data_IF_144522464556
#
_entry.id   IF_144522464556
#
_cell.length_a   1.000
_cell.length_b   1.000
_cell.length_c   1.000
_cell.angle_alpha   90.00
_cell.angle_beta   90.00
_cell.angle_gamma   90.00
#
_symmetry.space_group_name_H-M   'P 1'
#
loop_
_entity.id
_entity.type
_entity.pdbx_description
1 polymer ?
#
# COMPACT_ATOMS: atom_id res chain seq x y z
N UNK A 1 4.95 48.04 -60.81
CA UNK A 1 5.56 46.98 -59.86
C UNK A 1 4.41 46.16 -59.05
N UNK A 2 4.00 45.01 -59.23
CA UNK A 2 3.34 44.39 -58.85
C UNK A 2 1.85 44.68 -58.00
N UNK A 3 0.51 44.16 -58.55
CA UNK A 3 -0.34 44.35 -57.71
C UNK A 3 -0.90 43.40 -56.52
N UNK A 4 -2.60 43.72 -56.01
CA UNK A 4 -2.93 43.42 -54.88
C UNK A 4 -3.05 41.74 -54.89
N UNK A 5 -3.14 41.37 -53.74
CA UNK A 5 -3.84 40.15 -53.25
C UNK A 5 -4.56 39.95 -52.18
N UNK A 6 -6.08 39.82 -52.10
CA UNK A 6 -6.65 40.11 -50.69
C UNK A 6 -6.12 38.20 -49.94
N UNK A 7 -6.74 39.03 -48.83
CA UNK A 7 -6.75 37.75 -47.33
C UNK A 7 -7.77 36.86 -47.68
N UNK A 8 -7.03 35.44 -47.59
CA UNK A 8 -7.73 34.30 -47.23
C UNK A 8 -7.23 33.57 -45.62
N UNK A 9 -8.20 33.72 -45.33
CA UNK A 9 -8.44 33.34 -43.91
C UNK A 9 -8.63 31.64 -44.34
N UNK A 10 -7.24 30.69 -44.04
CA UNK A 10 -7.41 29.12 -44.01
C UNK A 10 -7.30 28.97 -42.33
N UNK A 11 -8.88 28.76 -42.50
CA UNK A 11 -9.26 27.69 -41.46
C UNK A 11 -8.75 26.31 -41.18
N UNK A 12 -7.51 25.83 -40.01
CA UNK A 12 -7.44 24.56 -40.47
C UNK A 12 -7.97 23.53 -40.56
N UNK A 13 -8.19 22.57 -41.42
CA UNK A 13 -9.36 21.49 -41.67
C UNK A 13 -9.24 21.01 -40.27
N UNK A 14 -10.85 20.71 -39.84
CA UNK A 14 -11.42 19.64 -38.34
C UNK A 14 -10.84 18.42 -39.02
N UNK A 15 -9.95 17.68 -38.16
CA UNK A 15 -9.60 16.22 -38.49
C UNK A 15 -10.81 15.27 -38.87
N UNK A 16 -11.36 14.69 -39.41
CA UNK A 16 -11.99 13.81 -40.17
C UNK A 16 -11.83 12.68 -39.29
N UNK A 17 -12.56 12.26 -38.40
CA UNK A 17 -12.54 10.21 -37.38
C UNK A 17 -11.54 9.76 -38.40
N UNK A 18 -10.74 9.40 -38.00
CA UNK A 18 -9.89 8.35 -38.44
C UNK A 18 -10.41 7.38 -38.75
N UNK A 19 -10.61 6.55 -39.73
CA UNK A 19 -11.10 5.51 -40.35
C UNK A 19 -9.77 4.83 -39.70
N UNK A 20 -9.95 4.10 -38.48
CA UNK A 20 -8.96 2.84 -38.09
C UNK A 20 -8.88 1.59 -39.16
N UNK A 21 -7.26 1.64 -40.01
CA UNK A 21 -6.78 0.63 -40.43
C UNK A 21 -7.25 -0.64 -39.96
N UNK A 22 -8.49 -1.71 -39.81
CA UNK A 22 -8.83 -2.55 -39.12
C UNK A 22 -7.69 -3.83 -39.05
N UNK A 23 -6.44 -3.83 -40.06
CA UNK A 23 -5.53 -5.08 -40.17
C UNK A 23 -4.28 -5.17 -39.09
N UNK A 24 -4.04 -3.87 -38.00
CA UNK A 24 -2.81 -3.74 -37.32
C UNK A 24 -3.58 -3.70 -35.78
N UNK A 25 -4.23 -3.03 -35.32
CA UNK A 25 -4.97 -3.26 -33.97
C UNK A 25 -5.07 -4.25 -32.99
N UNK A 26 -4.73 -4.36 -31.78
CA UNK A 26 -5.34 -5.94 -31.15
C UNK A 26 -6.50 -6.10 -30.86
N UNK A 27 -7.64 -5.48 -30.91
CA UNK A 27 -8.81 -5.32 -31.32
C UNK A 27 -8.85 -6.82 -32.55
N UNK A 28 -8.50 -6.45 -33.77
CA UNK A 28 -8.34 -7.03 -34.56
C UNK A 28 -8.20 -8.76 -34.60
N UNK A 29 -6.75 -8.63 -33.81
CA UNK A 29 -6.21 -9.93 -33.73
C UNK A 29 -6.87 -10.18 -33.06
N UNK A 30 -7.54 -10.28 -32.11
CA UNK A 30 -8.28 -10.63 -31.03
C UNK A 30 -9.79 -11.42 -31.67
N UNK A 31 -10.18 -10.70 -31.98
CA UNK A 31 -10.99 -11.13 -32.95
C UNK A 31 -10.95 -12.27 -34.03
N UNK A 32 -9.58 -11.96 -35.16
CA UNK A 32 -9.35 -12.61 -35.56
C UNK A 32 -8.76 -14.07 -35.16
N UNK A 33 -8.78 -14.34 -33.88
CA UNK A 33 -8.17 -15.32 -32.87
C UNK A 33 -6.96 -15.79 -32.98
N UNK A 34 -6.60 -14.86 -33.60
CA UNK A 34 -4.69 -14.81 -33.88
C UNK A 34 -3.62 -14.58 -32.79
N UNK A 35 -3.49 -15.33 -31.89
CA UNK A 35 -2.54 -15.07 -31.07
C UNK A 35 -0.86 -14.67 -30.78
N UNK A 36 -0.53 -15.04 -31.95
CA UNK A 36 0.76 -14.98 -32.26
C UNK A 36 0.71 -13.40 -33.15
N UNK A 37 -0.05 -12.93 -33.37
CA UNK A 37 -0.46 -11.48 -34.11
C UNK A 37 -0.53 -10.52 -32.82
N UNK A 38 -1.15 -11.01 -31.69
CA UNK A 38 -1.20 -10.07 -30.56
C UNK A 38 -0.02 -10.42 -29.93
N UNK A 39 0.66 -10.82 -29.49
CA UNK A 39 1.80 -11.01 -29.03
C UNK A 39 3.10 -10.54 -29.79
N UNK A 40 2.96 -10.56 -31.35
CA UNK A 40 3.91 -9.38 -32.49
C UNK A 40 3.30 -8.24 -32.09
N UNK A 41 2.39 -7.97 -32.24
CA UNK A 41 1.55 -5.96 -32.05
C UNK A 41 2.23 -6.05 -30.13
N UNK A 42 1.64 -6.83 -29.17
CA UNK A 42 2.47 -6.30 -28.16
C UNK A 42 3.96 -5.92 -27.70
N UNK A 43 4.64 -7.06 -28.87
CA UNK A 43 5.98 -6.55 -28.04
C UNK A 43 6.32 -5.58 -29.43
N UNK A 44 5.60 -4.80 -30.13
CA UNK A 44 6.07 -3.87 -31.20
C UNK A 44 5.54 -2.20 -29.98
N UNK A 45 4.88 -2.73 -29.00
CA UNK A 45 4.47 -1.67 -28.36
C UNK A 45 3.06 -1.27 -27.76
N UNK A 46 2.54 -2.15 -28.65
CA UNK A 46 0.89 -1.40 -28.68
C UNK A 46 0.21 -2.01 -27.63
N UNK A 47 -0.68 -1.39 -26.76
CA UNK A 47 -0.92 -1.63 -25.23
C UNK A 47 -2.59 -2.48 -24.82
N UNK A 48 -2.37 -3.81 -24.80
CA UNK A 48 -3.37 -4.37 -24.27
C UNK A 48 -4.84 -3.65 -23.23
N UNK A 49 -4.28 -2.41 -23.20
CA UNK A 49 -5.44 -1.46 -22.36
C UNK A 49 -6.11 -0.39 -23.20
N UNK A 50 -5.26 -0.20 -24.30
CA UNK A 50 -6.29 0.49 -25.33
C UNK A 50 -7.74 0.38 -25.55
N UNK A 51 -8.39 1.34 -25.28
CA UNK A 51 -9.83 0.85 -25.68
C UNK A 51 -10.41 1.48 -27.02
N UNK A 52 -11.24 0.80 -27.70
CA UNK A 52 -12.23 0.47 -29.02
C UNK A 52 -13.32 1.90 -28.41
N UNK A 53 -14.15 2.31 -29.43
CA UNK A 53 -15.07 3.19 -29.79
C UNK A 53 -16.06 2.84 -29.28
N UNK A 54 -16.06 1.16 -28.65
CA UNK A 54 -17.48 1.00 -27.82
C UNK A 54 -16.40 1.00 -25.95
N UNK A 55 -15.75 1.26 -26.14
CA UNK A 55 -15.32 1.93 -24.85
C UNK A 55 -14.75 0.25 -24.08
N UNK A 56 -14.36 -0.69 -25.31
CA UNK A 56 -13.63 -2.15 -24.99
C UNK A 56 -12.42 -2.28 -24.91
N UNK A 57 -11.61 -2.85 -23.61
CA UNK A 57 -9.90 -3.59 -24.18
C UNK A 57 -10.33 -4.42 -24.85
N UNK A 58 -9.21 -5.09 -25.81
CA UNK A 58 -9.01 -5.95 -26.40
C UNK A 58 -8.97 -7.42 -25.33
N UNK A 59 -8.96 -7.30 -23.85
CA UNK A 59 -9.35 -8.65 -22.76
C UNK A 59 -11.62 -8.49 -22.83
N UNK A 60 -11.81 -7.31 -23.06
CA UNK A 60 -13.24 -7.31 -22.70
C UNK A 60 -13.43 -7.90 -24.13
N UNK A 61 -13.20 -7.51 -25.26
CA UNK A 61 -13.78 -8.41 -26.53
C UNK A 61 -13.48 -9.81 -26.41
N UNK A 62 -12.49 -10.21 -25.88
CA UNK A 62 -11.74 -11.75 -26.03
C UNK A 62 -12.81 -12.48 -25.35
N UNK A 63 -13.62 -11.76 -23.92
CA UNK A 63 -14.25 -12.49 -22.55
C UNK A 63 -15.67 -12.57 -23.66
N UNK A 64 -16.14 -11.18 -24.17
CA UNK A 64 -17.56 -11.36 -24.53
C UNK A 64 -17.51 -12.24 -25.56
N UNK A 65 -17.01 -13.07 -26.29
CA UNK A 65 -16.82 -14.26 -27.73
C UNK A 65 -17.35 -15.12 -27.14
N UNK A 66 -18.82 -15.57 -27.91
CA UNK A 66 -19.03 -16.77 -27.15
C UNK A 66 -18.76 -18.04 -27.98
N UNK A 67 -18.06 -17.92 -28.96
CA UNK A 67 -17.84 -19.12 -29.90
C UNK A 67 -16.37 -19.46 -30.09
N UNK A 68 -15.63 -18.85 -28.88
CA UNK A 68 -14.19 -19.27 -28.58
C UNK A 68 -13.85 -20.50 -28.10
N UNK A 69 -12.80 -21.73 -28.42
CA UNK A 69 -13.02 -22.53 -27.51
C UNK A 69 -11.67 -22.42 -26.61
N UNK A 70 -11.35 -23.05 -25.30
CA UNK A 70 -10.91 -22.96 -24.00
C UNK A 70 -9.62 -22.99 -24.24
N UNK A 71 -8.92 -23.65 -25.52
CA UNK A 71 -7.65 -23.24 -25.70
C UNK A 71 -6.82 -22.42 -26.36
N UNK A 72 -8.00 -21.85 -27.60
CA UNK A 72 -7.77 -20.18 -28.24
C UNK A 72 -8.05 -19.21 -27.19
N UNK A 73 -8.93 -19.14 -26.21
CA UNK A 73 -9.23 -18.48 -25.41
C UNK A 73 -7.94 -18.06 -24.33
N UNK A 74 -7.33 -19.44 -23.71
CA UNK A 74 -6.24 -19.35 -22.91
C UNK A 74 -5.04 -18.80 -23.90
N UNK A 75 -5.00 -18.92 -24.98
CA UNK A 75 -3.93 -18.88 -25.62
C UNK A 75 -4.08 -17.30 -26.05
N UNK A 76 -4.97 -16.76 -26.41
CA UNK A 76 -5.24 -15.20 -26.44
C UNK A 76 -5.02 -14.60 -24.64
N UNK A 77 -5.64 -14.85 -24.25
CA UNK A 77 -5.27 -14.13 -23.07
C UNK A 77 -4.01 -14.34 -22.22
N UNK A 78 -3.48 -15.44 -22.41
CA UNK A 78 -1.78 -15.28 -22.39
C UNK A 78 -1.08 -14.47 -23.03
N UNK A 79 -1.49 -14.18 -24.54
CA UNK A 79 -0.76 -13.56 -25.46
C UNK A 79 -1.13 -12.04 -24.57
N UNK A 80 -2.37 -11.61 -24.51
CA UNK A 80 -2.60 -10.47 -23.94
C UNK A 80 -2.51 -10.01 -22.81
N UNK A 81 -1.73 -10.84 -21.87
CA UNK A 81 -1.75 -10.55 -20.39
C UNK A 81 -0.20 -10.89 -19.55
N UNK A 82 0.39 -11.96 -20.54
CA UNK A 82 1.85 -12.36 -20.53
C UNK A 82 2.88 -11.04 -19.73
N UNK A 83 3.88 -11.25 -19.10
CA UNK A 83 4.42 -10.02 -18.91
C UNK A 83 5.76 -10.26 -19.85
N UNK A 84 5.85 -8.87 -20.16
CA UNK A 84 7.46 -8.65 -21.32
C UNK A 84 8.54 -8.28 -20.55
N UNK A 85 8.50 -8.34 -19.34
CA UNK A 85 9.46 -8.00 -18.58
C UNK A 85 10.85 -9.44 -18.51
N UNK A 86 11.79 -9.95 -18.27
CA UNK A 86 12.45 -10.65 -18.70
C UNK A 86 12.53 -11.42 -17.67
N UNK A 87 12.85 -11.01 -16.29
CA UNK A 87 12.53 -11.13 -15.20
C UNK A 87 11.26 -12.50 -14.76
N UNK A 88 10.47 -12.21 -15.33
CA UNK A 88 9.23 -12.71 -15.37
C UNK A 88 9.44 -14.35 -15.32
N UNK A 89 8.36 -14.78 -14.56
CA UNK A 89 8.85 -16.43 -14.88
C UNK A 89 7.86 -16.86 -16.20
N UNK A 90 8.04 -17.76 -16.76
CA UNK A 90 7.79 -18.65 -18.14
C UNK A 90 6.37 -17.99 -17.76
N UNK A 91 4.89 -18.14 -18.46
CA UNK A 91 3.41 -18.38 -18.40
C UNK A 91 3.27 -17.67 -17.34
N UNK A 92 4.21 -16.69 -16.93
CA UNK A 92 3.43 -15.46 -15.72
C UNK A 92 2.57 -14.56 -16.61
N UNK A 93 1.20 -14.46 -16.14
CA UNK A 93 0.21 -13.48 -16.57
C UNK A 93 0.28 -12.10 -15.26
N UNK A 94 0.07 -11.04 -15.85
CA UNK A 94 0.07 -9.78 -14.64
C UNK A 94 -1.59 -9.64 -14.23
N UNK A 95 -1.53 -9.40 -13.10
CA UNK A 95 -2.87 -9.38 -12.43
C UNK A 95 -3.49 -8.67 -12.96
N UNK A 96 -5.12 -9.36 -12.85
CA UNK A 96 -6.06 -8.41 -13.68
C UNK A 96 -6.93 -6.95 -12.66
N UNK A 97 -7.03 -7.48 -11.46
CA UNK A 97 -7.13 -6.71 -10.16
C UNK A 97 -5.84 -6.27 -9.58
N UNK A 98 -6.21 -4.66 -8.68
CA UNK A 98 -4.98 -4.58 -7.45
C UNK A 98 -5.02 -4.27 -6.35
N UNK A 99 -4.45 -4.57 -4.96
CA UNK A 99 -5.45 -3.52 -4.07
C UNK A 99 -4.16 -3.80 -3.32
N UNK A 100 -3.91 -2.36 -2.74
CA UNK A 100 -2.71 -1.57 -2.14
C UNK A 100 -3.00 -1.52 -0.75
N UNK A 101 -2.46 -1.72 0.33
CA UNK A 101 -2.59 -2.10 1.54
C UNK A 101 -1.26 -1.83 2.26
N UNK A 102 -1.17 -1.48 3.77
CA UNK A 102 -0.32 -1.18 4.51
C UNK A 102 -0.33 -2.04 5.35
N UNK A 103 -1.65 -3.08 5.91
CA UNK A 103 -2.27 -3.72 6.61
C UNK A 103 -1.85 -5.27 5.93
N UNK A 104 -1.04 -5.61 5.06
CA UNK A 104 -0.57 -6.82 4.66
C UNK A 104 -0.30 -8.30 5.02
N UNK A 105 0.18 -8.15 6.01
CA UNK A 105 0.22 -9.22 6.97
C UNK A 105 -0.84 -9.12 7.76
N UNK A 106 -1.78 -8.70 8.48
CA UNK A 106 -3.10 -8.78 8.84
C UNK A 106 -3.70 -9.47 7.79
N UNK A 107 -4.09 -9.05 6.37
CA UNK A 107 -4.66 -9.39 5.39
C UNK A 107 -4.23 -10.95 5.24
N UNK A 108 -3.16 -11.26 5.03
CA UNK A 108 -2.40 -12.43 4.96
C UNK A 108 -2.93 -13.72 6.13
N UNK A 109 -2.99 -13.16 7.27
CA UNK A 109 -3.47 -13.80 8.28
C UNK A 109 -4.94 -13.47 8.44
N UNK A 110 -5.42 -13.07 7.93
CA UNK A 110 -7.10 -13.49 8.13
C UNK A 110 -7.55 -14.11 6.59
N UNK A 111 -6.54 -14.61 5.91
CA UNK A 111 -6.89 -15.46 4.35
C UNK A 111 -7.71 -14.37 4.00
N UNK A 112 -7.87 -13.21 3.89
CA UNK A 112 -9.61 -12.09 3.12
C UNK A 112 -8.73 -10.75 3.40
N UNK A 113 -8.87 -10.03 1.94
CA UNK A 113 -9.37 -8.61 2.15
C UNK A 113 -10.92 -8.19 2.77
N UNK A 114 -10.70 -7.63 3.58
CA UNK A 114 -11.55 -6.95 4.90
C UNK A 114 -12.18 -5.58 4.57
N UNK A 115 -13.25 -5.57 4.20
CA UNK A 115 -13.82 -4.27 4.36
C UNK A 115 -13.68 -3.43 5.83
N UNK A 116 -13.53 -1.96 5.70
CA UNK A 116 -13.14 -1.47 6.49
C UNK A 116 -11.97 -1.33 6.88
N UNK A 117 -11.13 -2.51 7.06
CA UNK A 117 -9.40 -2.30 7.25
C UNK A 117 -8.79 -1.40 6.52
N UNK A 118 -9.15 -0.84 5.14
CA UNK A 118 -8.45 -0.27 4.23
C UNK A 118 -8.63 0.75 3.31
N UNK A 119 -9.20 1.98 4.04
CA UNK A 119 -9.63 3.19 3.53
C UNK A 119 -8.94 4.24 3.96
N UNK A 120 -8.27 5.11 3.12
CA UNK A 120 -7.98 6.31 3.15
C UNK A 120 -8.14 7.41 2.47
N UNK A 121 -9.40 6.79 2.12
CA UNK A 121 -10.97 7.77 1.63
C UNK A 121 -12.17 8.09 2.39
N UNK A 122 -12.00 8.81 3.00
CA UNK A 122 -12.79 9.06 4.26
C UNK A 122 -13.23 10.75 4.05
N UNK A 123 -13.73 10.37 2.97
CA UNK A 123 -14.60 11.59 2.42
C UNK A 123 -16.17 11.38 2.25
N UNK A 124 -17.07 12.66 2.29
CA UNK A 124 -18.48 12.99 1.84
C UNK A 124 -19.37 11.86 1.09
N UNK A 125 -18.67 10.76 0.36
CA UNK A 125 -19.36 9.83 -0.59
C UNK A 125 -18.26 8.20 -0.10
N UNK A 126 -18.37 8.13 1.48
CA UNK A 126 -17.70 6.57 1.46
C UNK A 126 -18.39 5.82 1.55
N UNK A 127 -17.39 4.82 1.07
CA UNK A 127 -16.68 3.50 0.72
C UNK A 127 -16.78 2.57 1.88
N UNK A 128 -17.05 3.15 3.07
CA UNK A 128 -17.11 2.00 4.32
C UNK A 128 -17.53 0.88 4.10
N UNK A 129 -16.69 -0.65 4.38
CA UNK A 129 -16.90 -1.69 4.85
C UNK A 129 -16.95 -2.30 3.39
N UNK A 130 -16.59 -1.65 2.18
CA UNK A 130 -16.17 -2.13 0.96
C UNK A 130 -14.98 -2.46 0.73
N UNK A 131 -14.47 -3.76 -0.22
CA UNK A 131 -13.38 -4.25 -0.98
C UNK A 131 -13.13 -3.74 -1.85
N UNK A 132 -12.23 -2.74 -2.39
CA UNK A 132 -11.63 -1.91 -3.22
C UNK A 132 -10.71 -2.50 -4.14
N UNK A 133 -10.64 -2.45 -5.53
CA UNK A 133 -9.74 -3.07 -6.22
C UNK A 133 -9.60 -1.68 -7.73
N UNK A 134 -8.34 -1.97 -7.89
CA UNK A 134 -7.64 -1.40 -8.95
C UNK A 134 -7.71 -2.29 -10.50
N UNK A 135 -8.71 -2.43 -11.18
CA UNK A 135 -9.01 -3.19 -12.07
C UNK A 135 -8.69 -2.57 -13.60
N UNK A 136 -8.91 -3.35 -14.17
CA UNK A 136 -8.98 -2.76 -15.69
C UNK A 136 -10.38 -2.04 -16.10
N UNK A 137 -11.38 -1.38 -15.21
CA UNK A 137 -12.20 -0.70 -15.74
C UNK A 137 -11.80 0.99 -15.87
N UNK A 138 -11.92 1.74 -17.06
CA UNK A 138 -11.94 2.88 -17.11
C UNK A 138 -12.16 3.81 -15.93
N UNK A 139 -11.81 4.66 -15.37
CA UNK A 139 -11.75 6.00 -14.56
C UNK A 139 -12.70 6.92 -14.81
N UNK A 140 -12.89 6.96 -15.96
CA UNK A 140 -13.84 8.17 -16.73
C UNK A 140 -14.30 7.53 -17.88
N UNK A 141 -15.83 7.93 -18.08
CA UNK A 141 -16.32 7.37 -19.68
C UNK A 141 -15.53 8.06 -20.76
N UNK A 142 -14.72 9.09 -20.82
CA UNK A 142 -13.62 9.94 -21.53
C UNK A 142 -12.09 9.02 -21.77
N UNK A 143 -11.77 8.03 -21.50
CA UNK A 143 -10.71 7.35 -20.84
C UNK A 143 -10.73 6.79 -22.63
N UNK A 144 -9.22 6.73 -22.81
CA UNK A 144 -8.93 6.20 -24.30
C UNK A 144 -8.26 4.68 -23.71
N UNK A 145 -8.01 4.42 -22.48
CA UNK A 145 -7.36 3.03 -21.69
C UNK A 145 -7.79 3.17 -20.46
N UNK A 146 -8.03 1.50 -20.51
CA UNK A 146 -8.63 0.90 -18.97
C UNK A 146 -7.36 1.27 -18.13
N UNK A 147 -7.39 1.28 -17.10
CA UNK A 147 -6.43 2.25 -15.90
C UNK A 147 -5.46 2.60 -16.48
N UNK A 148 -5.06 3.66 -16.84
CA UNK A 148 -3.13 3.57 -17.01
C UNK A 148 -2.45 3.18 -16.58
N UNK A 149 -2.63 3.39 -14.92
CA UNK A 149 -2.17 3.55 -13.90
C UNK A 149 -1.87 2.28 -12.89
N UNK A 150 -2.69 0.93 -14.23
CA UNK A 150 -3.46 -0.26 -13.09
C UNK A 150 -2.18 -0.54 -11.32
N UNK A 151 -0.99 -0.43 -11.79
CA UNK A 151 -0.22 -0.55 -10.29
C UNK A 151 0.35 0.57 -9.71
N UNK A 152 0.22 2.09 -10.18
CA UNK A 152 0.28 3.26 -9.87
C UNK A 152 -0.61 3.54 -8.01
N UNK A 153 -1.68 3.85 -8.66
CA UNK A 153 -2.76 3.91 -7.60
C UNK A 153 -2.97 2.65 -6.18
N UNK A 154 -2.49 1.65 -6.77
CA UNK A 154 -2.00 0.56 -5.60
C UNK A 154 -1.20 1.18 -4.59
N UNK A 155 -0.15 1.04 -5.30
CA UNK A 155 1.11 2.14 -4.38
C UNK A 155 0.64 3.12 -4.08
N UNK A 156 0.24 4.07 -4.34
CA UNK A 156 0.30 5.15 -3.19
C UNK A 156 -1.16 5.04 -2.24
N UNK A 157 -1.57 3.80 -1.78
CA UNK A 157 -3.07 3.85 -1.47
C UNK A 157 -2.04 2.79 -0.53
N UNK A 158 -1.04 2.03 -0.69
CA UNK A 158 0.09 0.71 0.08
C UNK A 158 0.46 1.82 1.25
N UNK A 159 1.09 3.16 0.99
CA UNK A 159 1.49 4.15 1.60
C UNK A 159 1.08 4.10 3.19
N UNK A 160 -0.42 3.98 2.97
CA UNK A 160 -1.48 4.44 4.70
C UNK A 160 -1.89 5.76 4.80
N UNK A 161 -1.22 6.65 3.89
CA UNK A 161 -1.71 7.97 4.12
C UNK A 161 -2.76 8.44 4.14
N UNK A 162 -3.05 9.18 5.07
CA UNK A 162 -4.31 9.72 5.03
C UNK A 162 -4.27 11.10 5.99
N UNK A 163 -5.85 11.99 5.89
CA UNK A 163 -5.75 12.87 6.87
C UNK A 163 -6.12 12.91 8.09
N UNK A 164 -6.86 11.54 8.51
CA UNK A 164 -7.32 11.31 9.98
C UNK A 164 -5.84 10.50 10.45
N UNK A 165 -5.83 11.22 11.98
CA UNK A 165 -4.70 10.43 12.80
C UNK A 165 -4.73 9.40 12.84
N UNK A 166 -5.81 8.56 12.62
CA UNK A 166 -5.97 7.01 12.77
C UNK A 166 -5.88 6.06 11.32
N UNK A 167 -5.25 7.16 10.07
CA UNK A 167 -4.73 6.61 8.87
C UNK A 167 -3.45 5.37 9.68
N UNK A 168 -3.16 4.73 8.53
CA UNK A 168 -2.05 3.55 9.42
C UNK A 168 -0.52 4.05 8.91
N UNK A 169 -0.35 4.96 8.21
CA UNK A 169 0.85 5.53 8.14
C UNK A 169 1.72 6.39 10.01
N UNK A 170 0.18 7.06 10.05
CA UNK A 170 0.10 7.91 11.04
C UNK A 170 0.46 7.37 12.38
N UNK A 171 -0.60 5.74 12.65
CA UNK A 171 -0.13 5.33 13.63
C UNK A 171 1.03 4.67 14.25
N UNK A 172 1.53 3.98 12.76
CA UNK A 172 3.03 3.65 12.94
C UNK A 172 4.06 4.56 13.21
N UNK A 173 3.79 5.56 12.74
CA UNK A 173 4.64 6.95 13.40
C UNK A 173 4.68 7.48 14.98
N UNK A 174 3.27 7.65 15.26
CA UNK A 174 3.05 7.51 16.60
C UNK A 174 3.59 6.71 17.77
N UNK A 175 3.60 5.56 17.56
CA UNK A 175 3.53 4.63 17.99
C UNK A 175 5.09 4.49 18.14
N UNK A 176 6.29 4.79 17.27
CA UNK A 176 7.26 4.90 17.02
C UNK A 176 7.87 6.29 18.17
N UNK A 177 6.97 7.25 18.32
CA UNK A 177 7.41 8.25 18.39
C UNK A 177 6.39 8.08 20.13
N UNK A 178 5.82 7.57 20.79
CA UNK A 178 5.17 6.91 21.97
C UNK A 178 6.45 6.33 22.69
N UNK A 179 6.98 5.39 21.81
CA UNK A 179 8.63 4.79 22.13
C UNK A 179 9.44 5.89 22.63
N UNK A 180 9.67 7.18 22.04
CA UNK A 180 10.95 7.64 22.25
C UNK A 180 10.56 8.55 23.41
N UNK A 181 9.01 9.11 23.76
CA UNK A 181 8.71 9.34 24.74
C UNK A 181 8.84 8.56 26.31
N UNK A 182 8.56 7.93 26.27
CA UNK A 182 8.02 6.98 27.19
C UNK A 182 9.86 5.94 27.61
N UNK A 183 11.10 6.07 26.66
CA UNK A 183 12.32 6.06 26.39
C UNK A 183 13.13 7.10 27.32
N UNK A 184 13.02 8.52 26.24
CA UNK A 184 13.38 9.34 27.31
C UNK A 184 12.74 9.76 28.97
N UNK A 185 11.65 9.74 28.97
CA UNK A 185 10.99 9.84 30.38
C UNK A 185 11.98 8.25 31.72
N UNK A 186 11.70 6.85 31.18
CA UNK A 186 11.74 6.09 31.26
C UNK A 186 13.67 6.31 32.52
N UNK A 187 14.45 7.25 31.36
CA UNK A 187 15.63 7.40 31.69
C UNK A 187 15.95 8.50 32.05
N UNK A 188 15.24 9.32 32.85
CA UNK A 188 15.33 10.69 33.60
C UNK A 188 15.49 11.76 32.62
N UNK A 189 15.22 11.39 30.81
CA UNK A 189 15.63 12.60 30.13
C UNK A 189 14.59 13.63 30.13
N UNK A 190 14.83 14.56 29.97
CA UNK A 190 13.66 16.10 29.88
C UNK A 190 13.17 15.35 28.84
N UNK A 191 12.25 16.21 28.67
CA UNK A 191 11.18 16.40 26.91
C UNK A 191 11.37 17.56 26.91
N UNK A 192 11.51 17.79 25.46
CA UNK A 192 11.27 19.34 25.03
C UNK A 192 10.09 19.99 24.92
N UNK A 193 10.20 21.13 25.77
CA UNK A 193 8.93 21.67 25.92
C UNK A 193 8.76 23.04 24.81
N UNK A 194 7.36 23.37 24.75
CA UNK A 194 6.66 24.27 23.99
C UNK A 194 6.18 25.17 25.43
N UNK A 195 5.48 26.60 24.31
CA UNK A 195 5.01 27.58 25.35
C UNK A 195 3.50 27.27 25.07
N UNK A 196 2.75 26.18 24.32
CA UNK A 196 1.62 25.53 24.22
C UNK A 196 1.18 25.39 25.48
N UNK A 197 0.02 25.98 26.35
CA UNK A 197 -1.11 25.20 27.14
C UNK A 197 -2.44 25.08 26.71
N UNK A 198 -2.13 23.28 26.31
CA UNK A 198 -3.90 23.18 25.51
C UNK A 198 -4.71 22.42 26.99
N UNK A 199 -5.59 22.33 26.73
CA UNK A 199 -6.51 21.79 27.91
C UNK A 199 -7.52 20.33 27.14
N UNK A 200 -7.32 19.41 27.91
CA UNK A 200 -8.16 17.90 27.96
C UNK A 200 -9.63 18.14 28.94
N UNK A 201 -10.17 17.69 27.74
CA UNK A 201 -11.48 17.18 28.54
C UNK A 201 -11.42 16.14 29.37
N UNK A 202 -11.78 15.27 29.91
CA UNK A 202 -11.42 13.81 31.01
C UNK A 202 -13.00 13.45 31.74
N UNK A 203 -12.94 12.67 31.15
CA UNK A 203 -14.79 11.98 31.28
C UNK A 203 -14.37 11.20 32.63
N UNK A 204 -13.38 10.90 32.93
CA UNK A 204 -13.01 10.10 33.99
C UNK A 204 -11.89 10.45 34.85
N UNK A 205 -11.99 11.30 35.76
CA UNK A 205 -10.92 11.63 36.87
C UNK A 205 -9.89 10.49 37.02
N UNK A 206 -10.78 8.92 37.39
CA UNK A 206 -9.75 8.30 37.85
C UNK A 206 -8.63 7.31 36.24
N UNK A 207 -8.75 7.73 35.13
CA UNK A 207 -8.29 7.14 34.16
C UNK A 207 -8.10 8.47 33.12
N UNK A 208 -7.25 9.57 33.39
CA UNK A 208 -7.28 10.79 32.62
C UNK A 208 -6.28 10.02 31.48
N UNK A 209 -5.18 9.21 31.43
CA UNK A 209 -4.54 8.63 30.60
C UNK A 209 -5.14 8.24 29.13
N UNK A 210 -6.66 7.58 29.12
CA UNK A 210 -7.52 7.39 28.03
C UNK A 210 -7.33 8.11 27.46
N UNK A 211 -8.26 9.91 27.74
CA UNK A 211 -8.41 10.74 26.80
C UNK A 211 -7.00 11.60 26.39
N UNK A 212 -6.12 11.45 27.59
CA UNK A 212 -4.66 11.87 27.43
C UNK A 212 -3.81 10.95 26.00
N UNK A 213 -4.24 9.74 26.15
CA UNK A 213 -3.47 8.91 24.66
C UNK A 213 -4.30 9.39 23.51
N UNK A 214 -5.44 9.50 23.44
CA UNK A 214 -6.91 9.91 22.32
C UNK A 214 -5.68 11.46 22.05
N UNK A 215 -5.66 12.40 22.98
CA UNK A 215 -5.33 13.53 22.65
C UNK A 215 -3.63 13.66 22.04
N UNK A 216 -2.79 13.06 22.58
CA UNK A 216 -1.43 12.71 21.93
C UNK A 216 -1.23 12.55 20.96
N UNK A 217 -2.09 11.33 20.93
CA UNK A 217 -2.52 11.06 19.12
C UNK A 217 -2.99 11.56 18.06
N UNK A 218 -3.73 13.04 18.67
CA UNK A 218 -4.18 14.00 18.08
C UNK A 218 -2.45 14.91 17.71
N UNK A 219 -2.18 15.38 18.78
CA UNK A 219 -1.03 16.57 18.73
C UNK A 219 -0.18 15.96 18.01
N UNK A 220 0.48 14.40 17.92
CA UNK A 220 1.20 13.91 17.23
C UNK A 220 1.01 14.10 15.92
N UNK A 221 -0.02 13.56 15.51
CA UNK A 221 -0.32 13.45 14.49
C UNK A 221 -0.66 15.26 13.20
N UNK A 222 -1.36 16.36 14.08
CA UNK A 222 -1.08 17.27 13.49
C UNK A 222 0.41 18.04 13.56
N UNK A 223 0.77 18.05 14.50
CA UNK A 223 2.33 18.76 14.90
C UNK A 223 3.64 18.25 13.95
N UNK A 224 3.55 16.88 13.95
CA UNK A 224 4.92 16.25 13.63
C UNK A 224 4.52 15.13 12.26
N UNK A 225 2.95 14.57 11.85
CA UNK A 225 3.49 13.51 11.13
C UNK A 225 2.57 14.52 10.23
N UNK A 226 1.64 15.21 9.62
CA UNK A 226 1.19 16.23 8.95
C UNK A 226 2.02 16.61 8.44
N UNK A 227 2.98 17.31 9.00
CA UNK A 227 4.20 18.52 8.05
C UNK A 227 5.43 17.35 8.54
N UNK A 228 5.47 16.39 8.15
CA UNK A 228 6.21 15.73 8.00
C UNK A 228 7.61 15.22 8.55
N UNK A 229 7.58 16.34 9.83
CA UNK A 229 8.84 16.46 10.74
C UNK A 229 9.01 15.04 11.28
N UNK A 230 7.84 14.32 11.56
CA UNK A 230 8.43 13.04 12.46
C UNK A 230 8.90 11.66 11.45
N UNK A 231 9.25 11.91 10.35
CA UNK A 231 9.71 11.04 9.55
C UNK A 231 11.46 10.65 10.18
N UNK A 232 11.78 11.68 10.91
CA UNK A 232 13.56 11.77 11.11
C UNK A 232 13.68 10.47 12.31
N UNK A 233 12.52 10.36 12.92
CA UNK A 233 12.08 9.35 14.17
C UNK A 233 12.07 7.88 13.40
N UNK A 234 11.35 7.86 12.59
CA UNK A 234 11.95 6.44 11.46
C UNK A 234 13.12 5.46 11.57
N UNK A 235 13.24 4.39 12.21
CA UNK A 235 14.51 3.72 12.04
C UNK A 235 15.68 4.42 12.95
N UNK A 236 15.44 5.55 13.16
CA UNK A 236 16.32 6.16 14.32
C UNK A 236 16.43 5.91 15.69
N UNK A 237 17.67 5.63 16.57
CA UNK A 237 18.09 5.62 17.62
C UNK A 237 16.89 6.26 18.50
N UNK A 238 16.50 5.82 19.65
CA UNK A 238 15.15 6.69 20.60
C UNK A 238 15.56 7.75 21.34
N UNK A 239 17.22 7.97 21.83
CA UNK A 239 17.20 8.90 21.98
C UNK A 239 17.72 10.49 21.25
N UNK A 240 17.83 9.97 19.32
CA UNK A 240 18.15 10.87 18.55
C UNK A 240 16.97 11.40 18.27
N UNK A 241 17.02 13.18 18.18
CA UNK A 241 16.45 14.06 17.73
C UNK A 241 14.97 13.91 19.00
N UNK A 242 15.58 13.61 20.25
CA UNK A 242 14.53 14.13 21.02
C UNK A 242 14.28 15.36 21.17
N UNK A 243 15.08 16.21 21.13
CA UNK A 243 15.16 17.42 21.28
C UNK A 243 14.12 18.25 19.88
N UNK A 244 13.79 17.40 19.09
CA UNK A 244 13.13 17.66 17.86
C UNK A 244 11.38 17.51 18.33
N UNK A 245 11.04 16.71 19.40
CA UNK A 245 9.49 16.39 19.78
C UNK A 245 9.52 17.21 20.94
N UNK A 246 8.99 18.32 20.82
CA UNK A 246 8.46 19.70 21.61
C UNK A 246 6.75 19.04 21.94
N UNK A 247 6.80 18.99 23.36
CA UNK A 247 5.80 18.80 23.65
C UNK A 247 4.82 20.12 24.58
N UNK A 248 3.52 20.01 24.76
CA UNK A 248 3.51 21.48 26.16
C UNK A 248 4.20 21.31 26.83
N UNK A 249 4.50 22.64 27.54
CA UNK A 249 5.04 22.61 29.02
C UNK A 249 4.47 22.74 30.07
N UNK A 250 2.91 22.41 29.76
CA UNK A 250 1.97 22.74 30.81
C UNK A 250 0.53 22.30 30.01
N UNK A 251 -0.02 21.90 31.04
CA UNK A 251 -1.81 21.05 30.44
C UNK A 251 -3.01 21.19 31.69
N UNK A 252 -3.70 21.56 30.67
CA UNK A 252 -5.22 21.81 31.90
C UNK A 252 -6.10 20.71 31.94
N UNK A 253 -6.33 20.05 32.78
CA UNK A 253 -7.26 18.84 32.92
C UNK A 253 -8.85 19.26 33.17
N UNK A 254 -9.72 18.91 32.77
CA UNK A 254 -10.94 19.58 32.52
C UNK A 254 -11.84 17.99 33.03
N UNK A 255 -12.63 18.68 34.35
CA UNK A 255 -13.59 17.52 34.68
C UNK A 255 -14.65 17.86 35.51
N UNK A 256 -16.28 17.67 35.12
CA UNK A 256 -16.65 18.31 36.01
C UNK A 256 -17.15 20.28 36.40
N UNK A 257 -16.24 21.23 35.63
CA UNK A 257 -16.44 22.41 35.98
C UNK A 257 -14.92 22.21 36.61
N UNK A 258 -14.12 21.62 36.91
CA UNK A 258 -12.81 21.95 37.55
C UNK A 258 -11.74 22.01 36.54
N UNK A 259 -10.62 22.31 36.83
CA UNK A 259 -9.52 22.41 36.08
C UNK A 259 -8.24 22.20 36.89
N UNK A 260 -7.37 21.18 36.27
CA UNK A 260 -6.31 20.83 37.30
C UNK A 260 -4.83 21.36 35.97
N UNK A 261 -4.44 21.82 36.67
CA UNK A 261 -2.97 22.51 35.76
C UNK A 261 -1.99 21.75 36.48
N UNK A 262 -1.22 20.64 35.27
CA UNK A 262 -0.62 20.03 35.21
C UNK A 262 1.55 20.67 34.44
N UNK A 263 2.14 20.50 35.53
CA UNK A 263 3.77 21.34 35.38
C UNK A 263 4.20 20.16 35.94
N UNK A 264 5.71 20.45 35.32
CA UNK A 264 6.86 19.64 35.89
C UNK A 264 6.57 17.85 36.00
N UNK A 265 6.60 17.55 36.67
CA UNK A 265 6.41 15.88 37.01
C UNK A 265 5.05 15.48 37.02
N UNK A 266 4.35 15.96 37.51
CA UNK A 266 2.64 16.06 37.37
C UNK A 266 2.52 15.19 35.69
N UNK A 267 3.11 16.65 34.82
CA UNK A 267 2.92 16.88 33.41
C UNK A 267 3.68 15.20 32.67
N UNK A 268 5.03 15.23 33.61
CA UNK A 268 5.64 14.38 33.26
C UNK A 268 5.42 12.86 33.47
N UNK A 269 4.76 12.28 34.14
CA UNK A 269 3.75 11.53 35.23
C UNK A 269 2.84 11.47 34.10
N UNK A 270 1.90 12.15 33.74
CA UNK A 270 0.79 11.99 32.72
C UNK A 270 1.34 11.86 31.30
N UNK A 271 2.04 12.68 30.79
CA UNK A 271 2.89 12.00 29.50
C UNK A 271 2.90 10.36 29.45
N UNK A 272 4.08 10.12 30.47
CA UNK A 272 4.46 8.67 30.57
C UNK A 272 3.40 7.85 30.37
N UNK A 273 2.03 7.79 31.24
CA UNK A 273 0.69 7.29 31.13
C UNK A 273 0.23 7.43 29.88
N UNK A 274 -0.05 8.24 29.17
CA UNK A 274 -0.74 8.57 27.94
C UNK A 274 0.10 7.90 26.70
N UNK A 275 1.53 7.89 26.79
CA UNK A 275 2.14 7.48 25.82
C UNK A 275 2.03 5.84 26.07
N UNK A 276 2.51 4.73 27.47
CA UNK A 276 2.17 3.86 27.35
C UNK A 276 0.59 3.25 27.26
N UNK A 277 -0.63 4.29 27.45
CA UNK A 277 -1.73 3.71 26.86
C UNK A 277 -1.77 3.53 25.12
N UNK A 278 -0.95 4.49 24.60
CA UNK A 278 -0.86 4.90 23.02
C UNK A 278 -0.32 3.96 22.56
N UNK A 279 0.65 3.92 23.26
CA UNK A 279 1.51 2.56 22.56
C UNK A 279 1.22 1.23 22.88
N UNK A 280 0.23 0.95 23.87
CA UNK A 280 -0.50 -0.46 23.74
C UNK A 280 -2.00 -0.26 22.94
N UNK A 281 -2.62 0.49 22.92
CA UNK A 281 -3.42 0.48 21.86
C UNK A 281 -2.86 0.31 20.79
N UNK A 282 -2.06 0.82 20.66
CA UNK A 282 -1.37 0.47 18.92
C UNK A 282 -0.70 -0.62 18.57
N UNK A 283 -0.29 -1.40 19.25
CA UNK A 283 0.28 -2.94 19.50
C UNK A 283 -0.83 -3.56 19.67
N UNK A 284 -2.17 -3.48 20.48
CA UNK A 284 -3.01 -3.83 20.36
C UNK A 284 -4.13 -4.16 19.10
N UNK A 285 -3.26 -3.98 17.88
CA UNK A 285 -3.54 -4.25 16.52
C UNK A 285 -4.40 -2.76 15.80
N UNK A 286 -4.49 -1.83 16.95
CA UNK A 286 -4.76 -0.73 16.00
C UNK A 286 -3.46 0.29 15.13
N UNK A 287 -2.54 -0.56 15.20
CA UNK A 287 -1.36 0.12 14.04
C UNK A 287 -1.18 -1.44 13.07
N UNK A 288 -0.61 -1.06 11.73
CA UNK A 288 -0.05 -1.98 10.87
C UNK A 288 1.19 -2.42 11.70
N UNK A 289 1.22 -3.91 12.28
CA UNK A 289 1.97 -5.10 12.60
C UNK A 289 3.60 -4.77 11.80
N UNK A 290 3.74 -4.81 10.45
CA UNK A 290 4.81 -4.14 9.59
C UNK A 290 5.43 -3.24 9.97
N UNK A 291 4.99 -1.74 10.40
CA UNK A 291 5.05 -0.65 10.50
C UNK A 291 5.64 -0.77 11.74
N UNK A 292 5.14 -1.72 13.04
CA UNK A 292 5.41 -1.84 14.16
C UNK A 292 6.95 -2.01 14.13
N UNK A 293 6.97 -3.32 13.68
CA UNK A 293 8.31 -4.04 13.61
C UNK A 293 9.53 -3.23 12.85
N UNK A 294 8.76 -2.01 11.74
CA UNK A 294 9.90 -1.52 11.26
C UNK A 294 9.84 -0.27 11.57
N UNK A 295 9.83 0.10 13.04
CA UNK A 295 10.25 1.49 13.68
C UNK A 295 9.19 2.48 13.20
N UNK A 296 8.05 2.23 12.48
CA UNK A 296 7.11 3.55 12.83
C UNK A 296 7.35 3.66 11.00
N UNK A 297 8.08 3.05 10.18
CA UNK A 297 7.93 2.81 9.10
C UNK A 297 7.35 2.49 8.07
N UNK A 298 5.89 2.27 7.56
CA UNK A 298 5.60 1.42 6.54
C UNK A 298 6.44 0.91 5.72
N UNK A 299 5.77 -0.31 5.73
CA UNK A 299 6.15 -1.35 4.47
C UNK A 299 4.66 -2.09 3.58
N UNK A 300 4.59 -1.33 2.67
CA UNK A 300 3.64 -1.18 1.56
C UNK A 300 3.09 -2.55 0.66
N UNK A 301 2.96 -3.01 0.73
CA UNK A 301 2.19 -4.25 -0.35
C UNK A 301 1.04 -3.87 -0.93
N UNK A 302 1.76 -4.52 -2.35
CA UNK A 302 0.38 -4.38 -3.18
C UNK A 302 0.32 -5.78 -3.68
N UNK A 303 -1.44 -6.06 -3.20
CA UNK A 303 -1.78 -7.55 -3.94
C UNK A 303 -1.84 -7.52 -5.39
N UNK A 304 -1.83 -8.54 -5.85
CA UNK A 304 -2.19 -8.46 -7.72
C UNK A 304 -3.29 -10.15 -7.40
N UNK A 305 -4.64 -10.08 -8.04
CA UNK A 305 -5.45 -11.14 -7.86
C UNK A 305 -5.29 -11.44 -9.73
N UNK A 306 -6.09 -12.55 -9.37
CA UNK A 306 -6.71 -12.63 -11.01
C UNK A 306 -7.99 -12.51 -11.73
N UNK A 307 -8.85 -12.09 -12.58
CA UNK A 307 -9.57 -11.36 -12.53
C UNK A 307 -10.89 -11.74 -11.52
N UNK A 308 -11.27 -10.38 -11.07
CA UNK A 308 -12.54 -10.53 -10.17
C UNK A 308 -13.88 -10.19 -10.94
N UNK A 309 -14.81 -11.30 -10.67
CA UNK A 309 -16.05 -10.84 -11.71
C UNK A 309 -17.11 -10.13 -10.68
N UNK A 310 -18.30 -9.55 -11.05
CA UNK A 310 -19.18 -9.22 -10.77
C UNK A 310 -18.94 -7.90 -9.81
N UNK A 311 -17.99 -7.18 -9.79
CA UNK A 311 -17.46 -5.58 -9.23
C UNK A 311 -18.77 -4.56 -9.48
N UNK A 312 -18.95 -4.14 -8.57
CA UNK A 312 -19.99 -3.25 -8.50
C UNK A 312 -19.05 -2.08 -8.63
N UNK A 313 -19.55 -0.64 -9.28
CA UNK A 313 -18.96 0.38 -9.69
C UNK A 313 -19.44 1.75 -9.04
N UNK A 314 -19.14 2.15 -8.05
CA UNK A 314 -19.43 3.30 -7.62
C UNK A 314 -18.86 4.98 -8.65
N UNK A 315 -19.00 5.82 -8.32
CA UNK A 315 -19.11 7.38 -9.01
C UNK A 315 -18.55 8.63 -7.98
N UNK A 316 -17.61 8.85 -8.03
CA UNK A 316 -17.14 9.61 -6.89
C UNK A 316 -17.65 10.92 -8.18
N UNK A 317 -17.89 11.76 -7.42
CA UNK A 317 -18.04 13.51 -8.12
C UNK A 317 -17.00 14.49 -7.64
N UNK A 318 -16.08 14.29 -8.47
CA UNK A 318 -14.91 15.45 -7.85
C UNK A 318 -15.56 16.99 -8.30
N UNK A 319 -14.64 18.08 -7.90
CA UNK A 319 -15.05 19.21 -8.59
C UNK A 319 -14.57 19.72 -9.72
N UNK A 320 -14.14 18.97 -10.93
CA UNK A 320 -13.67 19.17 -12.08
C UNK A 320 -14.24 17.80 -12.93
N UNK A 321 -14.40 16.79 -12.27
CA UNK A 321 -14.60 15.51 -13.23
C UNK A 321 -15.29 14.37 -11.94
N UNK A 322 -15.66 13.20 -12.88
CA UNK A 322 -16.38 11.63 -12.63
C UNK A 322 -15.47 11.18 -12.27
N UNK A 323 -15.08 10.00 -11.53
CA UNK A 323 -14.41 9.07 -11.29
C UNK A 323 -15.15 7.54 -10.99
N UNK A 324 -14.73 6.88 -11.43
CA UNK A 324 -15.30 5.01 -11.25
C UNK A 324 -14.33 4.36 -10.49
N UNK A 325 -15.13 3.82 -9.07
CA UNK A 325 -14.39 3.03 -8.30
C UNK A 325 -14.84 1.24 -8.53
N UNK A 326 -14.43 0.26 -8.85
CA UNK A 326 -14.94 -0.47 -8.67
C UNK A 326 -14.15 -1.68 -7.47
N UNK A 327 -15.51 -2.31 -6.83
CA UNK A 327 -15.48 -2.85 -5.64
C UNK A 327 -16.54 -3.81 -5.45
N UNK A 328 -16.08 -4.56 -3.98
CA UNK A 328 -17.13 -5.95 -3.50
C UNK A 328 -17.82 -5.17 -2.25
N UNK A 329 -18.54 -5.42 -2.24
CA UNK A 329 -19.82 -5.69 -0.56
C UNK A 329 -19.53 -6.34 0.41
N UNK A 330 -18.49 -7.36 0.20
CA UNK A 330 -17.97 -8.40 1.26
C UNK A 330 -16.60 -8.61 1.00
N UNK A 331 -16.18 -9.36 2.18
CA UNK A 331 -14.86 -9.57 1.78
C UNK A 331 -14.65 -10.31 0.52
N UNK A 332 -13.45 -10.51 0.56
CA UNK A 332 -12.56 -11.24 -0.70
C UNK A 332 -11.84 -12.00 -0.08
N UNK A 333 -11.75 -13.77 -0.29
CA UNK A 333 -10.99 -14.11 0.02
C UNK A 333 -9.60 -13.91 -0.74
N UNK A 334 -8.50 -14.45 -0.21
CA UNK A 334 -7.55 -14.64 -0.88
C UNK A 334 -7.01 -15.28 -1.56
N UNK A 335 -7.84 -17.00 -1.54
CA UNK A 335 -7.99 -18.41 -2.41
C UNK A 335 -8.86 -17.69 -3.87
N UNK A 336 -9.69 -16.60 -3.61
CA UNK A 336 -10.59 -16.26 -4.61
C UNK A 336 -11.63 -17.31 -3.92
N UNK A 337 -12.97 -17.07 -5.08
CA UNK A 337 -14.35 -18.06 -4.91
C UNK A 337 -14.58 -18.50 -6.24
N UNK A 338 -15.41 -19.62 -6.65
CA UNK A 338 -16.23 -20.13 -7.68
C UNK A 338 -17.19 -18.55 -8.40
N UNK A 339 -17.68 -18.09 -7.33
CA UNK A 339 -18.87 -17.23 -7.90
C UNK A 339 -17.91 -15.73 -8.79
N UNK A 340 -17.16 -15.63 -7.82
CA UNK A 340 -15.96 -13.93 -7.80
C UNK A 340 -14.81 -13.82 -8.82
N UNK A 341 -14.57 -15.49 -8.76
CA UNK A 341 -12.89 -15.39 -8.99
C UNK A 341 -11.81 -15.21 -8.09
N UNK A 342 -10.75 -14.57 -8.50
CA UNK A 342 -10.10 -13.15 -8.00
C UNK A 342 -8.94 -13.85 -7.12
N UNK A 343 -8.23 -15.18 -7.18
CA UNK A 343 -7.23 -15.38 -6.41
C UNK A 343 -5.97 -14.83 -6.73
N UNK A 344 -5.56 -14.78 -5.23
CA UNK A 344 -4.18 -13.91 -4.98
C UNK A 344 -3.25 -14.88 -5.76
N UNK A 345 -2.81 -14.02 -6.73
CA UNK A 345 -1.48 -14.65 -7.65
C UNK A 345 0.03 -13.73 -7.50
N UNK A 346 -0.45 -12.79 -6.76
CA UNK A 346 1.26 -11.86 -6.47
C UNK A 346 0.95 -11.32 -5.65
N UNK A 347 2.19 -11.03 -4.56
CA UNK A 347 2.34 -9.31 -4.00
C UNK A 347 3.75 -8.82 -4.60
N UNK A 348 3.01 -7.95 -4.54
CA UNK A 348 4.73 -6.71 -4.94
C UNK A 348 4.65 -5.76 -3.66
N UNK A 349 5.84 -5.65 -3.48
CA UNK A 349 6.40 -4.96 -2.58
C UNK A 349 7.61 -4.29 -3.34
N UNK A 350 8.14 -3.03 -2.33
CA UNK A 350 9.72 -1.86 -2.65
C UNK A 350 10.46 -2.15 -2.82
N UNK A 351 11.40 -3.55 -1.94
CA UNK A 351 12.65 -3.92 -2.36
C UNK A 351 12.52 -5.47 -1.58
N UNK A 352 13.54 -5.48 -1.64
CA UNK A 352 14.40 -7.16 -0.89
C UNK A 352 14.34 -6.89 0.60
N UNK A 353 14.11 -5.53 1.14
CA UNK A 353 14.66 -5.23 2.64
C UNK A 353 12.85 -5.11 2.99
N UNK A 354 11.46 -4.81 2.30
CA UNK A 354 10.32 -4.82 2.31
C UNK A 354 9.83 -5.89 2.34
N UNK A 355 10.42 -7.09 1.76
CA UNK A 355 9.83 -8.64 1.67
C UNK A 355 10.52 -9.49 2.41
N UNK A 356 11.89 -8.83 3.13
CA UNK A 356 12.84 -9.53 4.58
C UNK A 356 11.68 -9.30 5.80
N UNK A 357 11.07 -7.96 5.79
CA UNK A 357 10.15 -7.51 6.94
C UNK A 357 9.06 -8.57 6.94
N UNK A 358 8.52 -8.43 5.65
CA UNK A 358 7.69 -9.47 5.63
C UNK A 358 7.46 -10.95 6.06
N UNK A 359 8.43 -11.36 5.48
CA UNK A 359 8.55 -12.59 6.21
C UNK A 359 8.78 -13.01 7.36
N UNK A 360 9.82 -11.97 7.90
CA UNK A 360 9.70 -11.82 9.68
C UNK A 360 8.41 -12.01 10.36
N UNK A 361 7.53 -11.12 9.73
CA UNK A 361 6.29 -10.80 10.53
C UNK A 361 5.60 -11.63 9.88
N UNK A 362 5.34 -12.69 9.02
CA UNK A 362 5.40 -14.16 8.75
C UNK A 362 5.41 -15.11 9.63
N UNK A 363 6.96 -15.05 9.89
CA UNK A 363 7.83 -16.17 10.98
C UNK A 363 6.97 -15.83 12.63
N UNK A 364 6.83 -14.57 12.75
CA UNK A 364 6.21 -14.26 14.42
C UNK A 364 5.05 -14.90 14.39
N UNK A 365 4.17 -14.12 13.36
CA UNK A 365 2.57 -14.34 13.24
C UNK A 365 2.11 -15.52 12.71
N UNK A 366 2.76 -17.12 12.50
CA UNK A 366 3.03 -17.85 12.07
C UNK A 366 2.34 -18.13 10.60
N UNK A 367 2.21 -17.08 9.88
CA UNK A 367 1.70 -17.10 8.74
C UNK A 367 1.95 -17.40 7.51
N UNK A 368 1.65 -18.15 6.61
CA UNK A 368 2.44 -18.81 5.53
C UNK A 368 1.44 -17.86 4.28
N UNK A 369 3.03 -17.88 3.11
CA UNK A 369 2.41 -17.46 1.70
C UNK A 369 1.99 -18.19 0.96
N UNK A 370 0.63 -17.67 0.42
CA UNK A 370 -0.27 -18.67 -0.22
C UNK A 370 0.83 -19.32 -1.53
N UNK A 371 0.65 -20.70 -1.72
CA UNK A 371 1.21 -21.49 -3.04
C UNK A 371 0.89 -21.28 -3.98
N UNK A 372 2.02 -20.69 -5.01
CA UNK A 372 2.08 -20.46 -6.45
C UNK A 372 1.94 -18.72 -6.38
N UNK A 373 2.29 -18.34 -5.30
CA UNK A 373 2.14 -17.03 -4.99
C UNK A 373 3.69 -16.28 -5.76
N UNK A 374 3.75 -15.45 -6.58
CA UNK A 374 4.97 -14.87 -7.14
C UNK A 374 4.89 -13.54 -6.02
N UNK A 375 6.57 -13.42 -5.68
CA UNK A 375 6.73 -12.11 -5.00
C UNK A 375 7.38 -10.86 -6.33
N UNK A 376 6.96 -10.23 -6.20
CA UNK A 376 7.07 -9.00 -7.72
C UNK A 376 8.39 -7.94 -6.59
N UNK A 377 9.58 -7.77 -6.66
CA UNK A 377 10.09 -6.41 -6.45
C UNK A 377 10.01 -5.23 -7.40
N UNK A 378 9.37 -4.00 -7.06
CA UNK A 378 9.51 -3.15 -7.63
C UNK A 378 10.93 -2.77 -8.00
N UNK A 379 10.81 -2.19 -9.32
CA UNK A 379 12.38 -1.74 -9.98
C UNK A 379 12.20 -0.38 -9.43
N UNK A 380 13.38 -0.17 -9.40
CA UNK A 380 13.58 1.66 -8.94
C UNK A 380 14.50 2.38 -10.44
N UNK A 381 14.94 3.69 -10.30
CA UNK A 381 15.52 3.90 -11.29
C UNK A 381 15.41 4.05 -12.59
N UNK A 382 14.28 3.48 -12.89
CA UNK A 382 14.26 3.08 -14.40
C UNK A 382 14.35 1.35 -14.69
N UNK A 383 14.87 0.93 -13.38
CA UNK A 383 15.15 -0.90 -13.70
C UNK A 383 13.77 -1.81 -13.75
N UNK A 384 13.96 -2.50 -14.34
CA UNK A 384 13.00 -3.39 -14.39
C UNK A 384 12.62 -4.27 -13.16
N UNK A 385 11.29 -4.25 -13.04
CA UNK A 385 11.12 -5.44 -11.47
C UNK A 385 11.79 -6.58 -11.65
N UNK A 386 11.84 -6.86 -10.41
CA UNK A 386 12.13 -8.64 -10.43
C UNK A 386 11.23 -9.36 -9.93
N UNK A 387 11.42 -10.65 -10.03
CA UNK A 387 10.00 -11.73 -9.77
C UNK A 387 10.61 -12.73 -8.85
N UNK A 388 9.88 -13.36 -8.11
CA UNK A 388 10.67 -14.57 -7.22
C UNK A 388 9.20 -15.09 -7.41
N UNK A 389 9.79 -16.51 -8.23
CA UNK A 389 8.83 -17.36 -7.98
C UNK A 389 8.92 -18.67 -6.44
N UNK A 390 7.84 -19.26 -6.33
CA UNK A 390 8.01 -20.29 -5.26
C UNK A 390 9.49 -20.53 -5.24
N UNK A 391 10.23 -21.22 -5.79
CA UNK A 391 11.56 -21.64 -5.46
C UNK A 391 12.81 -20.73 -5.19
N UNK A 392 12.56 -19.30 -6.01
CA UNK A 392 13.16 -18.12 -5.09
C UNK A 392 12.94 -17.88 -3.58
N UNK A 393 11.28 -17.84 -3.47
CA UNK A 393 10.91 -17.40 -2.33
C UNK A 393 11.54 -18.48 -0.90
N UNK A 394 11.22 -19.53 -1.78
CA UNK A 394 11.45 -21.02 -0.65
C UNK A 394 13.54 -20.57 -0.12
N UNK A 395 14.19 -20.72 -1.59
CA UNK A 395 15.48 -19.94 -0.77
C UNK A 395 15.61 -18.87 -0.15
N UNK A 396 15.09 -18.03 -0.25
CA UNK A 396 14.68 -16.18 0.27
C UNK A 396 14.53 -16.63 1.92
N UNK A 397 13.10 -17.12 2.08
CA UNK A 397 13.05 -17.53 3.48
C UNK A 397 13.86 -18.32 4.10
N UNK A 398 14.52 -19.76 3.61
CA UNK A 398 15.65 -20.37 4.36
C UNK A 398 16.73 -19.35 4.54
N UNK A 399 17.64 -18.61 3.57
CA UNK A 399 18.53 -17.62 3.96
C UNK A 399 18.40 -16.70 5.06
N UNK A 400 17.15 -16.26 5.17
CA UNK A 400 16.40 -15.29 5.94
C UNK A 400 16.56 -15.85 7.36
N UNK A 401 16.09 -16.77 7.74
CA UNK A 401 15.51 -17.73 8.72
C UNK A 401 17.07 -18.06 9.48
N UNK A 402 18.07 -18.01 8.77
CA UNK A 402 19.46 -18.35 9.56
C UNK A 402 19.81 -17.12 10.10
N UNK A 403 19.78 -16.09 9.10
CA UNK A 403 19.81 -14.95 9.69
C UNK A 403 19.39 -14.37 10.75
N UNK A 404 18.09 -14.92 10.77
CA UNK A 404 17.02 -14.76 12.09
C UNK A 404 17.49 -15.58 12.84
N UNK A 405 17.86 -16.45 13.20
CA UNK A 405 17.99 -17.52 14.15
C UNK A 405 19.92 -17.02 14.77
N UNK A 406 20.25 -16.89 14.07
CA UNK A 406 21.72 -15.97 14.51
C UNK A 406 21.21 -14.87 15.71
N UNK A 407 20.36 -13.88 15.31
CA UNK A 407 20.67 -12.96 16.27
C UNK A 407 18.96 -13.12 17.35
N UNK A 408 18.48 -13.92 17.40
CA UNK A 408 16.95 -14.38 18.13
C UNK A 408 17.97 -15.56 19.08
N UNK A 409 18.89 -16.28 18.89
CA UNK A 409 19.21 -17.41 19.67
C UNK A 409 18.21 -18.49 19.81
N UNK A 410 18.36 -19.30 21.02
CA UNK A 410 17.14 -20.42 21.00
C UNK A 410 16.08 -19.78 21.44
N UNK A 411 15.85 -19.17 21.77
CA UNK A 411 14.26 -18.10 22.05
C UNK A 411 13.44 -18.22 21.13
N UNK A 412 11.75 -18.29 20.80
CA UNK A 412 11.28 -18.02 19.91
C UNK A 412 10.99 -17.29 20.13
N UNK A 413 10.38 -16.78 18.19
CA UNK A 413 10.29 -15.22 17.77
C UNK A 413 8.99 -14.85 18.47
N UNK A 414 7.83 -15.47 18.32
CA UNK A 414 6.79 -15.03 19.14
C UNK A 414 6.91 -15.12 20.29
N UNK A 415 7.81 -15.06 21.34
CA UNK A 415 8.05 -14.88 22.84
C UNK A 415 8.94 -13.67 23.19
N UNK A 416 9.74 -12.80 21.78
CA UNK A 416 10.53 -12.33 22.21
C UNK A 416 9.70 -10.88 21.89
N UNK A 417 10.37 -9.28 22.53
CA UNK A 417 9.02 -8.37 22.75
C UNK A 417 9.30 -7.72 21.90
N UNK A 418 8.95 -6.20 21.43
CA UNK A 418 8.72 -6.00 20.15
C UNK A 418 10.02 -5.32 19.78
N UNK A 419 10.39 -5.04 20.98
CA UNK A 419 11.86 -4.04 20.56
C UNK A 419 12.76 -4.89 20.09
N UNK A 420 13.33 -6.46 20.66
CA UNK A 420 13.61 -7.35 20.26
C UNK A 420 13.62 -7.45 18.86
N UNK A 421 12.58 -7.87 18.65
CA UNK A 421 11.83 -8.34 17.13
C UNK A 421 12.28 -6.76 16.41
N UNK A 422 12.26 -5.50 16.45
CA UNK A 422 12.18 -4.35 15.77
C UNK A 422 14.29 -4.13 15.33
N UNK A 423 14.65 -4.75 16.71
CA UNK A 423 16.04 -4.71 16.26
C UNK A 423 16.66 -5.49 15.01
N UNK A 424 16.17 -7.03 15.28
CA UNK A 424 16.45 -8.09 14.80
C UNK A 424 16.27 -7.61 12.79
N UNK A 425 14.51 -7.38 12.88
CA UNK A 425 14.39 -6.34 11.63
C UNK A 425 15.43 -5.42 11.18
N UNK A 426 15.86 -4.63 12.34
CA UNK A 426 16.99 -3.33 11.37
C UNK A 426 18.08 -4.20 10.65
N UNK A 427 18.12 -4.54 11.64
CA UNK A 427 19.66 -5.82 11.23
C UNK A 427 19.40 -6.67 9.81
N UNK A 428 18.49 -7.44 9.45
CA UNK A 428 18.26 -7.73 8.16
C UNK A 428 17.83 -6.76 7.29
N UNK A 429 16.86 -6.19 7.59
CA UNK A 429 16.71 -4.92 6.44
C UNK A 429 18.33 -4.02 6.16
N UNK A 430 19.33 -4.14 7.25
CA UNK A 430 20.46 -3.60 6.48
C UNK A 430 21.30 -4.43 5.21
N UNK A 431 21.04 -5.68 5.85
CA UNK A 431 21.88 -6.56 4.65
C UNK A 431 21.52 -6.38 3.66
N UNK A 432 19.98 -6.35 3.22
CA UNK A 432 19.54 -6.53 1.95
C UNK A 432 19.19 -5.05 0.74
N UNK A 433 19.93 -4.13 2.18
CA UNK A 433 19.86 -2.34 1.58
C UNK A 433 21.09 -2.42 0.86
N UNK A 434 22.01 -2.75 1.47
CA UNK A 434 23.32 -2.82 1.11
C UNK A 434 24.20 -4.09 0.08
N UNK A 435 23.50 -4.50 -0.03
CA UNK A 435 23.14 -5.86 -1.15
C UNK A 435 22.52 -6.04 -2.10
N UNK A 436 22.65 -4.85 -2.70
CA UNK A 436 21.49 -3.98 -4.22
C UNK A 436 22.69 -3.96 -4.96
N UNK A 437 23.97 -4.58 -5.12
CA UNK A 437 24.77 -4.95 -6.15
C UNK A 437 24.61 -6.36 -6.43
N UNK A 438 23.74 -6.88 -7.15
CA UNK A 438 23.12 -8.21 -8.32
C UNK A 438 23.70 -9.31 -7.53
N UNK A 439 23.88 -9.91 -6.23
CA UNK A 439 24.50 -10.75 -5.47
C UNK A 439 23.47 -11.33 -4.47
N UNK A 440 22.76 -10.39 -3.99
CA UNK A 440 21.54 -11.33 -3.25
C UNK A 440 20.93 -12.38 -3.83
N UNK A 441 20.46 -12.67 -4.37
CA UNK A 441 19.73 -13.83 -5.42
C UNK A 441 20.74 -14.66 -6.78
N UNK A 442 22.19 -14.38 -6.53
CA UNK A 442 22.61 -14.81 -7.36
C UNK A 442 23.33 -16.59 -7.32
N UNK A 443 23.01 -16.87 -6.09
CA UNK A 443 23.04 -18.27 -5.57
C UNK A 443 21.77 -18.89 -4.48
#
# INVERSE_FOLDING_TARGET
MTPIRSSQSSVPPIPSPGIETSSTSLHAAVVKRDSEAVARLRNEGLRANTLNVEGRSPLDALENMRDIDERSRSSLHMALLQSLNPTAPLGYTKPEALHGTAWGLEILQSGALKGGVNDPKGGTQSLEGKVFFSDRTPESTTDQTTRPDLRRKPRDYSAGEGLHPSNAYSRALQHRMAQVILHALDNGKTLSTSTASPSIEVANPKQPQIEGAAWLQRLLHASYIKNIGGRKFIGAPLDEHLDSLKLPGSLALKSGGQVNELRVEDLNRFYHQAASELQRSLEDGKAPYLGLLNKGGIVPLVFGFEKINNLSTHRIHYSSKIKQYSYQNTEHPLSGSSENGGKLKEVEVRSLADFATLCLGCAIKEVELPANLIVRIKGQNGEKAQYLDDQKIVMFRQKLLAQIAEQAGDEPLQTLSLHRLQAINSSIRANYLYASGHHALRD
#
